data_IF_271451572239
#
_entry.id   IF_271451572239
#
_cell.length_a   1.000
_cell.length_b   1.000
_cell.length_c   1.000
_cell.angle_alpha   90.00
_cell.angle_beta   90.00
_cell.angle_gamma   90.00
#
_symmetry.space_group_name_H-M   'P 1'
#
loop_
_entity.id
_entity.type
_entity.pdbx_description
1 polymer ?
#
# COMPACT_ATOMS: atom_id res chain seq x y z
N UNK A 1 5.26 -24.59 23.89
CA UNK A 1 4.18 -23.51 24.05
C UNK A 1 4.73 -22.24 23.70
N UNK A 2 3.90 -21.42 23.19
CA UNK A 2 3.95 -20.88 21.89
C UNK A 2 4.52 -19.76 21.77
N UNK A 3 5.22 -19.28 20.21
CA UNK A 3 4.62 -18.67 18.90
C UNK A 3 4.57 -17.58 18.46
N UNK A 4 6.03 -17.14 18.42
CA UNK A 4 6.08 -15.99 18.09
C UNK A 4 6.07 -15.50 16.39
N UNK A 5 4.87 -15.46 15.62
CA UNK A 5 4.51 -15.29 14.62
C UNK A 5 4.52 -14.28 14.09
N UNK A 6 5.95 -13.68 13.86
CA UNK A 6 6.11 -12.72 13.14
C UNK A 6 5.43 -13.02 11.48
N UNK A 7 4.30 -12.27 11.73
CA UNK A 7 3.34 -12.71 10.63
C UNK A 7 3.88 -11.65 9.16
N UNK A 8 4.40 -12.18 8.68
CA UNK A 8 5.19 -12.39 7.13
C UNK A 8 3.63 -11.89 6.33
N UNK A 9 3.17 -10.54 6.84
CA UNK A 9 2.18 -10.25 5.46
C UNK A 9 2.94 -9.44 4.41
N UNK A 10 3.04 -10.46 3.39
CA UNK A 10 2.71 -10.40 2.05
C UNK A 10 3.89 -9.27 1.43
N UNK A 11 5.03 -9.01 1.54
CA UNK A 11 6.32 -8.59 0.44
C UNK A 11 5.95 -9.46 -0.51
N UNK A 12 5.43 -9.44 -2.14
CA UNK A 12 5.79 -10.26 -3.05
C UNK A 12 6.99 -9.70 -3.60
N UNK A 13 8.02 -10.10 -2.78
CA UNK A 13 9.41 -10.62 -3.23
C UNK A 13 9.10 -11.33 -5.27
N UNK A 14 8.98 -11.09 -6.08
CA UNK A 14 9.63 -11.67 -7.11
C UNK A 14 9.38 -10.37 -8.33
N UNK A 15 10.75 -10.69 -9.26
CA UNK A 15 12.09 -11.48 -9.06
C UNK A 15 12.91 -10.78 -10.70
N UNK A 16 14.08 -10.09 -10.88
CA UNK A 16 14.30 -9.88 -12.48
C UNK A 16 15.73 -8.70 -12.26
N UNK A 17 17.12 -8.93 -11.96
CA UNK A 17 17.98 -8.58 -12.52
C UNK A 17 18.21 -7.18 -12.54
N UNK A 18 19.43 -6.91 -11.82
CA UNK A 18 20.57 -6.46 -12.19
C UNK A 18 20.78 -4.86 -11.44
N UNK A 19 21.83 -5.21 -10.67
CA UNK A 19 22.65 -3.33 -10.05
C UNK A 19 21.65 -3.09 -8.44
N UNK A 20 23.01 -2.89 -7.61
CA UNK A 20 22.76 -2.50 -6.15
C UNK A 20 22.21 -0.76 -6.44
N UNK A 21 21.23 -0.37 -6.94
CA UNK A 21 20.71 1.17 -6.98
C UNK A 21 20.27 1.02 -5.86
N UNK A 22 20.40 1.56 -5.08
CA UNK A 22 19.37 2.20 -4.13
C UNK A 22 18.30 2.93 -4.38
N UNK A 23 17.15 2.47 -4.44
CA UNK A 23 15.81 2.89 -5.15
C UNK A 23 15.53 4.36 -4.67
N UNK A 24 15.83 5.22 -5.44
CA UNK A 24 15.84 6.69 -5.33
C UNK A 24 14.51 6.68 -4.93
N UNK A 25 13.84 7.27 -3.53
CA UNK A 25 12.66 7.45 -2.87
C UNK A 25 12.07 8.81 -3.99
N UNK A 26 11.13 8.40 -4.47
CA UNK A 26 10.49 9.62 -5.79
C UNK A 26 9.87 9.85 -4.60
N UNK A 27 9.46 11.58 -4.30
CA UNK A 27 8.80 12.05 -3.69
C UNK A 27 7.37 12.45 -4.65
N UNK A 28 6.24 12.19 -4.69
CA UNK A 28 5.10 12.79 -5.67
C UNK A 28 4.58 14.46 -5.27
N UNK A 29 4.02 14.88 -6.06
CA UNK A 29 3.66 15.96 -5.87
C UNK A 29 2.01 16.07 -4.74
N UNK A 30 1.85 17.26 -4.54
CA UNK A 30 0.29 16.98 -3.82
C UNK A 30 -0.53 16.91 -4.84
N UNK A 31 -0.60 17.33 -6.26
CA UNK A 31 -1.85 17.00 -7.34
C UNK A 31 -1.43 15.54 -7.70
N UNK A 32 -0.11 15.05 -7.86
CA UNK A 32 -0.31 13.97 -7.90
C UNK A 32 -0.62 12.56 -6.95
N UNK A 33 -0.68 13.04 -5.50
CA UNK A 33 -1.00 12.31 -4.95
C UNK A 33 -2.80 12.51 -5.04
N UNK A 34 -3.46 13.69 -5.12
CA UNK A 34 -4.69 13.92 -4.92
C UNK A 34 -5.54 13.21 -6.01
N UNK A 35 -4.99 12.99 -7.28
CA UNK A 35 -5.12 11.90 -8.72
C UNK A 35 -5.36 10.99 -8.26
N UNK A 36 -3.84 10.64 -7.87
CA UNK A 36 -3.88 8.55 -7.35
C UNK A 36 -4.78 8.78 -6.66
N UNK A 37 -5.35 9.31 -5.35
CA UNK A 37 -6.33 8.82 -4.33
C UNK A 37 -7.81 9.21 -5.25
N UNK A 38 -7.81 9.96 -6.19
CA UNK A 38 -9.23 9.79 -6.87
C UNK A 38 -9.46 8.53 -6.78
N UNK A 39 -8.89 7.95 -8.28
CA UNK A 39 -8.50 6.59 -8.48
C UNK A 39 -8.32 5.33 -7.90
N UNK A 40 -7.94 5.30 -6.54
CA UNK A 40 -7.60 4.85 -5.73
C UNK A 40 -9.14 4.33 -5.57
N UNK A 41 -9.99 5.75 -5.15
CA UNK A 41 -11.44 5.44 -4.38
C UNK A 41 -12.61 4.51 -5.17
N UNK A 42 -12.28 4.90 -6.54
CA UNK A 42 -12.84 3.99 -7.70
C UNK A 42 -12.70 2.59 -7.94
N UNK A 43 -11.31 2.32 -8.28
CA UNK A 43 -10.56 1.01 -8.26
C UNK A 43 -9.28 1.06 -7.16
N UNK A 44 -9.55 0.40 -6.04
CA UNK A 44 -8.17 -0.16 -5.07
C UNK A 44 -7.40 -0.99 -5.85
N UNK A 45 -7.55 -1.52 -7.34
CA UNK A 45 -6.51 -2.55 -7.94
C UNK A 45 -6.54 -2.07 -9.18
N UNK A 46 -5.37 -1.50 -9.55
CA UNK A 46 -4.76 -0.96 -10.88
C UNK A 46 -4.63 -2.36 -11.97
N UNK A 47 -5.09 -2.66 -12.79
CA UNK A 47 -4.66 -3.34 -13.86
C UNK A 47 -4.18 -3.14 -15.36
N UNK A 48 -3.38 -3.40 -16.24
CA UNK A 48 -3.28 -3.46 -17.91
C UNK A 48 -3.39 -1.67 -18.27
N UNK A 49 -4.21 -1.46 -18.98
CA UNK A 49 -4.60 -0.39 -19.43
C UNK A 49 -4.46 0.73 -18.42
N UNK A 50 -5.26 0.63 -17.80
CA UNK A 50 -5.76 1.83 -16.73
C UNK A 50 -4.69 2.36 -16.31
N UNK A 51 -3.43 1.52 -15.97
CA UNK A 51 -2.53 1.48 -15.30
C UNK A 51 -1.46 2.68 -16.66
N UNK A 52 -1.13 2.17 -17.17
CA UNK A 52 -0.69 2.95 -18.47
C UNK A 52 -1.14 4.48 -18.40
N UNK A 53 -2.64 4.43 -18.28
CA UNK A 53 -3.25 5.74 -18.62
C UNK A 53 -2.85 6.69 -17.69
N UNK A 54 -3.32 6.12 -16.47
CA UNK A 54 -2.85 6.85 -14.70
C UNK A 54 -1.30 7.44 -14.72
N UNK A 55 -0.60 6.18 -15.18
CA UNK A 55 0.66 6.65 -15.05
C UNK A 55 1.42 7.89 -16.08
N UNK A 56 0.65 7.64 -17.91
CA UNK A 56 1.04 9.06 -18.51
C UNK A 56 0.54 10.40 -18.29
N UNK A 57 -1.33 10.02 -17.41
CA UNK A 57 -1.52 11.26 -17.08
C UNK A 57 -0.70 12.37 -16.22
N UNK A 58 0.22 11.50 -15.20
CA UNK A 58 0.92 11.88 -14.16
C UNK A 58 2.08 12.00 -14.36
N UNK A 59 2.46 11.93 -15.40
CA UNK A 59 4.19 11.98 -15.64
C UNK A 59 4.94 10.69 -14.71
N UNK A 60 4.15 9.99 -14.58
CA UNK A 60 4.85 8.59 -13.26
C UNK A 60 4.99 7.27 -13.97
N UNK A 61 6.09 6.26 -13.71
CA UNK A 61 5.70 5.27 -14.76
C UNK A 61 5.15 4.07 -13.65
N UNK A 62 4.80 2.99 -14.79
CA UNK A 62 3.20 1.97 -14.42
C UNK A 62 4.16 1.34 -13.32
N UNK A 63 5.33 1.13 -12.63
CA UNK A 63 5.65 0.44 -11.77
C UNK A 63 6.05 1.73 -10.90
N UNK A 64 5.73 2.94 -10.24
CA UNK A 64 5.77 3.60 -9.47
C UNK A 64 4.70 3.54 -9.00
N UNK A 65 3.27 3.87 -10.15
CA UNK A 65 1.89 3.77 -9.77
C UNK A 65 1.80 2.31 -9.11
N UNK A 66 1.85 1.21 -9.60
CA UNK A 66 2.10 -0.05 -8.82
C UNK A 66 2.57 -0.11 -7.45
N UNK A 67 3.67 0.25 -7.43
CA UNK A 67 3.94 0.44 -6.16
C UNK A 67 3.19 1.35 -4.82
N UNK A 68 2.53 2.66 -5.94
CA UNK A 68 1.82 3.46 -5.01
C UNK A 68 0.39 2.36 -4.80
N UNK A 69 -0.30 2.30 -5.18
CA UNK A 69 -1.29 1.30 -5.29
C UNK A 69 -1.77 0.21 -4.07
N UNK A 70 -0.51 -0.85 -4.25
CA UNK A 70 0.70 -1.76 -3.58
C UNK A 70 0.18 -0.68 -2.10
N UNK A 71 0.85 -0.39 -1.67
CA UNK A 71 1.48 0.67 -0.40
C UNK A 71 -0.14 1.66 0.41
N UNK A 72 -0.74 1.37 -0.88
CA UNK A 72 -2.33 2.42 -0.60
C UNK A 72 -3.03 1.16 0.50
N UNK A 73 -3.35 -0.01 -0.09
CA UNK A 73 -4.22 -1.15 0.08
C UNK A 73 -3.41 -1.34 1.25
N UNK A 74 -2.10 -1.75 1.80
CA UNK A 74 -1.21 -1.59 3.01
C UNK A 74 -2.27 -0.53 4.14
N UNK A 75 -1.93 0.67 4.13
CA UNK A 75 -2.14 1.57 4.38
C UNK A 75 -3.73 1.48 4.63
N UNK A 76 -4.74 1.28 3.78
CA UNK A 76 -6.54 1.04 3.86
C UNK A 76 -6.34 -0.24 4.98
N UNK A 77 -5.62 -1.30 4.62
CA UNK A 77 -6.03 -2.58 5.80
C UNK A 77 -5.84 -1.79 7.12
N UNK A 78 -4.41 -1.31 6.96
CA UNK A 78 -3.77 -1.07 8.36
C UNK A 78 -5.10 -0.12 9.27
N UNK A 79 -5.70 0.92 8.39
CA UNK A 79 -6.54 1.75 9.06
C UNK A 79 -7.81 0.81 9.55
N UNK A 80 -8.12 0.20 8.92
CA UNK A 80 -9.28 -0.84 9.22
C UNK A 80 -9.06 -1.52 10.69
N UNK A 81 -7.69 -2.14 10.94
CA UNK A 81 -7.84 -2.96 11.94
C UNK A 81 -6.99 -2.25 12.98
N UNK A 82 -6.84 -0.86 13.25
CA UNK A 82 -6.55 0.40 13.95
C UNK A 82 -7.85 0.57 14.42
N UNK A 83 -9.08 0.71 13.40
CA UNK A 83 -10.07 1.20 13.55
C UNK A 83 -10.66 0.07 14.75
N UNK A 84 -10.38 -1.01 14.41
CA UNK A 84 -11.17 -2.35 15.13
C UNK A 84 -10.53 -2.13 16.68
N UNK A 85 -9.15 -2.01 16.74
CA UNK A 85 -8.54 -2.16 17.77
C UNK A 85 -8.54 -0.86 18.65
N UNK A 86 -8.90 -0.35 18.20
CA UNK A 86 -9.34 0.99 19.06
C UNK A 86 -11.06 0.70 19.47
N UNK A 87 -11.65 0.33 18.19
CA UNK A 87 -13.44 -0.41 18.82
C UNK A 87 -13.06 -1.17 20.34
N UNK A 88 -12.13 -2.44 20.48
CA UNK A 88 -12.25 -3.52 20.97
C UNK A 88 -11.52 -2.49 22.64
N UNK A 89 -10.34 -1.70 22.52
CA UNK A 89 -9.73 -0.78 23.63
C UNK A 89 -11.12 -0.10 24.57
N UNK A 90 -11.95 0.57 23.57
CA UNK A 90 -13.18 1.27 23.73
C UNK A 90 -14.07 0.33 24.65
N UNK A 91 -13.98 -1.19 24.45
CA UNK A 91 -15.36 -1.87 24.89
C UNK A 91 -14.31 -2.58 26.19
N UNK A 92 -13.57 -1.88 26.74
CA UNK A 92 -12.48 -2.69 27.98
C UNK A 92 -12.56 -4.39 28.24
N UNK A 93 -12.41 -4.69 27.22
CA UNK A 93 -11.76 -5.94 26.93
C UNK A 93 -10.52 -6.30 26.69
N UNK A 94 -9.61 -5.76 27.58
CA UNK A 94 -8.11 -5.63 27.68
C UNK A 94 -7.46 -6.93 28.12
N UNK A 95 -7.23 -7.92 26.69
CA UNK A 95 -7.12 -9.11 26.87
C UNK A 95 -6.21 -9.05 28.01
N UNK A 96 -6.60 -10.26 29.14
CA UNK A 96 -5.46 -10.57 30.10
C UNK A 96 -4.47 -11.32 30.04
N UNK A 97 -3.39 -10.83 30.42
CA UNK A 97 -1.98 -11.50 29.94
C UNK A 97 -2.25 -13.08 29.97
#
# INVERSE_FOLDING_TARGET
>A
APGFLISKCCFPIFKGKISNAKRVRTIFTSDQLTQLEKEFARQQYMVGMERCQLASSLHLTEEQVKVWFQNRRIKWRKQSLKQQQAKLAKMGLSTQQ
#
